data_IF_108299865943
#
_entry.id   IF_108299865943
#
_cell.length_a   1.000
_cell.length_b   1.000
_cell.length_c   1.000
_cell.angle_alpha   90.00
_cell.angle_beta   90.00
_cell.angle_gamma   90.00
#
_symmetry.space_group_name_H-M   'P 1'
#
loop_
_entity.id
_entity.type
_entity.pdbx_description
1 polymer ?
#
# COMPACT_ATOMS: atom_id res chain seq x y z
N UNK A 1 43.01 -19.98 32.72
CA UNK A 1 42.30 -20.97 31.86
C UNK A 1 41.84 -19.97 30.79
N UNK A 2 42.83 -19.99 29.44
CA UNK A 2 43.78 -19.11 29.03
C UNK A 2 43.08 -18.66 27.81
N UNK A 3 42.84 -17.38 27.02
CA UNK A 3 42.66 -16.79 26.12
C UNK A 3 41.69 -17.15 24.74
N UNK A 4 42.12 -18.73 25.01
CA UNK A 4 41.39 -19.47 23.92
C UNK A 4 39.69 -19.48 23.46
N UNK A 5 39.63 -19.65 24.91
CA UNK A 5 38.06 -20.13 25.00
C UNK A 5 36.87 -18.02 24.61
N UNK A 6 37.58 -17.14 25.68
CA UNK A 6 37.60 -15.72 25.27
C UNK A 6 37.25 -15.52 23.72
N UNK A 7 38.29 -16.11 22.83
CA UNK A 7 38.76 -15.83 21.24
C UNK A 7 37.53 -16.40 20.49
N UNK A 8 36.98 -17.87 21.35
CA UNK A 8 35.75 -18.81 20.82
C UNK A 8 34.48 -18.14 20.52
N UNK A 9 34.77 -17.22 21.81
CA UNK A 9 33.10 -16.74 22.33
C UNK A 9 32.58 -15.24 21.62
N UNK A 10 33.83 -14.66 21.48
CA UNK A 10 33.84 -13.30 20.66
C UNK A 10 33.69 -13.80 19.42
N UNK A 11 33.95 -15.29 18.47
CA UNK A 11 33.92 -15.63 17.31
C UNK A 11 32.71 -16.04 16.89
N UNK A 12 31.97 -16.66 17.74
CA UNK A 12 30.20 -16.69 17.80
C UNK A 12 29.39 -15.00 17.27
N UNK A 13 30.26 -14.45 17.88
CA UNK A 13 29.32 -12.53 17.50
C UNK A 13 29.75 -12.29 16.32
N UNK A 14 29.59 -13.34 14.95
CA UNK A 14 29.21 -12.67 13.90
C UNK A 14 27.96 -11.68 13.81
N UNK A 15 28.03 -10.41 14.23
CA UNK A 15 27.26 -9.75 13.51
C UNK A 15 26.92 -9.57 12.32
N UNK A 16 25.41 -10.24 11.82
CA UNK A 16 25.13 -9.64 10.62
C UNK A 16 25.03 -8.10 10.03
N UNK A 17 26.13 -7.67 9.68
CA UNK A 17 26.01 -6.27 9.70
C UNK A 17 24.78 -6.30 8.21
N UNK A 18 23.76 -5.84 8.55
CA UNK A 18 22.60 -5.25 7.20
C UNK A 18 23.09 -3.68 7.08
N UNK A 19 23.49 -3.92 5.89
CA UNK A 19 23.35 -2.40 5.15
C UNK A 19 21.89 -2.80 4.28
N UNK A 20 21.56 -1.61 4.65
CA UNK A 20 20.48 -0.85 3.67
C UNK A 20 18.92 -0.61 4.12
N UNK A 21 18.62 0.48 4.22
CA UNK A 21 17.33 0.59 4.80
C UNK A 21 16.29 0.94 4.26
N UNK A 22 16.73 0.90 2.71
CA UNK A 22 15.36 0.85 1.44
C UNK A 22 15.81 -0.84 0.97
N UNK A 23 14.86 -1.21 0.36
CA UNK A 23 14.83 -2.06 -0.83
C UNK A 23 14.69 -3.30 -0.50
N UNK A 24 14.12 -3.72 0.59
CA UNK A 24 14.20 -5.13 1.61
C UNK A 24 13.73 -6.10 0.82
N UNK A 25 12.79 -6.00 -0.45
CA UNK A 25 11.74 -6.70 -1.09
C UNK A 25 11.83 -6.19 -2.14
N UNK A 26 11.58 -6.82 -3.10
CA UNK A 26 11.42 -6.99 -4.91
C UNK A 26 9.74 -7.01 -4.99
N UNK A 27 9.27 -6.75 -6.49
CA UNK A 27 7.82 -6.15 -6.45
C UNK A 27 6.82 -5.01 -4.82
N UNK A 28 7.78 -4.05 -4.64
CA UNK A 28 7.28 -2.92 -3.59
C UNK A 28 5.78 -2.07 -4.28
N UNK A 29 5.75 -2.66 -5.80
CA UNK A 29 4.35 -1.74 -6.23
C UNK A 29 3.34 -2.19 -5.92
N UNK A 30 3.51 -3.38 -5.20
CA UNK A 30 2.04 -4.04 -4.79
C UNK A 30 1.79 -3.79 -3.55
N UNK A 31 2.32 -2.71 -2.83
CA UNK A 31 1.82 -2.42 -1.72
C UNK A 31 1.26 -0.90 -1.88
N UNK A 32 1.42 -0.04 -3.39
CA UNK A 32 1.40 1.45 -3.38
C UNK A 32 -0.77 1.26 -3.61
N UNK A 33 -1.25 2.08 -3.30
CA UNK A 33 -2.47 2.81 -3.16
C UNK A 33 -3.47 2.49 -4.35
N UNK A 34 -4.20 1.19 -4.70
CA UNK A 34 -4.81 0.79 -5.89
C UNK A 34 -5.81 2.00 -6.81
N UNK A 35 -6.58 2.70 -5.73
CA UNK A 35 -7.32 3.84 -6.28
C UNK A 35 -7.31 4.98 -5.90
N UNK A 36 -7.96 6.15 -6.18
CA UNK A 36 -7.92 7.34 -5.79
C UNK A 36 -8.45 7.75 -4.47
N UNK A 37 -9.68 6.73 -4.33
CA UNK A 37 -10.32 7.09 -2.70
C UNK A 37 -9.44 6.43 -1.61
N UNK A 38 -8.65 5.40 -2.03
CA UNK A 38 -7.30 4.53 -1.20
C UNK A 38 -6.47 5.57 -0.76
N UNK A 39 -5.99 6.52 -1.92
CA UNK A 39 -4.71 7.39 -1.64
C UNK A 39 -5.62 8.42 -0.75
N UNK A 40 -6.94 8.63 -1.20
CA UNK A 40 -7.18 10.07 -0.68
C UNK A 40 -7.54 10.01 1.14
N UNK A 41 -7.62 8.99 1.55
CA UNK A 41 -7.95 8.15 3.11
C UNK A 41 -6.32 7.61 3.33
N UNK A 42 -5.31 8.05 3.24
CA UNK A 42 -3.88 7.84 4.02
C UNK A 42 -2.93 6.94 3.07
N UNK A 43 -3.66 5.61 2.44
CA UNK A 43 -2.91 4.95 1.08
C UNK A 43 -3.38 3.64 1.43
N UNK A 44 -3.83 3.11 2.54
CA UNK A 44 -3.65 2.16 2.98
C UNK A 44 -5.45 1.35 3.27
N UNK A 45 -6.01 2.16 3.10
CA UNK A 45 -7.78 1.95 3.49
C UNK A 45 -7.89 0.31 2.82
N UNK A 46 -8.18 -0.59 4.28
CA UNK A 46 -8.92 -2.07 3.84
C UNK A 46 -10.07 -2.12 4.37
N UNK A 47 -10.79 -1.06 4.59
CA UNK A 47 -12.02 -1.48 5.33
C UNK A 47 -13.37 -0.91 4.18
N UNK A 48 -12.92 -0.78 2.90
CA UNK A 48 -14.46 -0.24 2.35
C UNK A 48 -14.83 -2.04 1.88
N UNK A 49 -16.71 -1.82 2.19
CA UNK A 49 -17.24 -2.62 1.57
C UNK A 49 -18.74 -2.37 1.01
N UNK A 50 -18.15 -2.35 -0.48
CA UNK A 50 -19.13 -1.64 -1.73
C UNK A 50 -19.10 -1.96 -2.76
N UNK A 51 -19.69 -0.97 -3.57
CA UNK A 51 -19.49 -1.39 -5.06
C UNK A 51 -18.13 -1.65 -5.36
N UNK A 52 -17.08 -0.99 -5.32
CA UNK A 52 -15.76 -0.25 -6.28
C UNK A 52 -14.55 -1.62 -6.50
N UNK A 53 -14.80 -2.47 -7.67
CA UNK A 53 -13.91 -3.94 -7.30
C UNK A 53 -12.64 -3.45 -6.89
N UNK A 54 -12.24 -2.16 -7.05
CA UNK A 54 -10.46 -1.70 -6.67
C UNK A 54 -10.18 -2.42 -5.14
N UNK A 55 -11.08 -2.61 -4.07
CA UNK A 55 -10.67 -2.79 -3.17
C UNK A 55 -10.46 -4.46 -3.16
N UNK A 56 -11.08 -5.15 -3.79
CA UNK A 56 -10.59 -6.53 -4.31
C UNK A 56 -9.07 -6.81 -4.31
N UNK A 57 -8.50 -6.09 -4.80
CA UNK A 57 -6.98 -5.81 -5.17
C UNK A 57 -6.40 -5.84 -3.87
N UNK A 58 -6.80 -5.44 -2.91
CA UNK A 58 -6.19 -4.94 -1.71
C UNK A 58 -6.69 -5.98 -0.36
N UNK A 59 -7.66 -6.02 -0.40
CA UNK A 59 -8.36 -6.74 0.69
C UNK A 59 -9.39 -7.90 -0.15
N UNK A 60 -9.51 -9.06 -0.22
CA UNK A 60 -10.32 -10.27 -0.74
C UNK A 60 -10.87 -10.13 -0.31
N UNK A 61 -10.95 -10.22 1.21
CA UNK A 61 -12.30 -10.40 1.88
C UNK A 61 -13.60 -9.57 1.54
N UNK A 62 -12.82 -7.80 0.87
CA UNK A 62 -14.25 -6.74 0.72
C UNK A 62 -14.74 -7.77 -0.34
N UNK A 63 -14.43 -8.25 -1.17
CA UNK A 63 -15.45 -9.13 -2.36
C UNK A 63 -16.35 -9.11 -2.57
N UNK A 64 -17.38 -8.35 -3.23
CA UNK A 64 -19.17 -8.42 -2.42
C UNK A 64 -19.63 -8.46 -3.69
N UNK A 65 -21.01 -9.00 -3.75
CA UNK A 65 -22.14 -8.56 -4.90
C UNK A 65 -22.57 -7.56 -5.13
N UNK A 66 -22.29 -6.14 -4.26
CA UNK A 66 -22.49 -5.22 -5.22
C UNK A 66 -21.49 -4.26 -5.92
N UNK A 67 -20.25 -5.35 -5.87
CA UNK A 67 -19.28 -4.83 -7.55
C UNK A 67 -19.80 -5.55 -8.22
N UNK A 68 -20.75 -6.32 -8.43
CA UNK A 68 -21.47 -7.08 -9.97
C UNK A 68 -21.21 -6.32 -10.85
N UNK A 69 -20.75 -6.15 -11.98
CA UNK A 69 -20.53 -5.59 -13.61
C UNK A 69 -20.22 -3.80 -13.17
N UNK A 70 -19.18 -3.80 -12.38
CA UNK A 70 -18.56 -2.84 -11.76
C UNK A 70 -17.27 -2.72 -12.46
N UNK A 71 -16.88 -1.94 -13.18
CA UNK A 71 -15.67 -1.98 -14.02
C UNK A 71 -14.70 -0.60 -12.86
N UNK A 72 -13.61 -0.43 -12.98
CA UNK A 72 -12.45 0.73 -12.14
C UNK A 72 -11.27 0.85 -12.89
N UNK A 73 -11.05 1.55 -12.84
CA UNK A 73 -9.97 2.30 -13.53
C UNK A 73 -9.17 3.09 -12.97
N UNK A 74 -7.86 3.22 -12.56
CA UNK A 74 -7.62 4.25 -11.57
C UNK A 74 -5.97 4.38 -12.44
N UNK A 75 -5.22 5.64 -12.72
CA UNK A 75 -4.38 6.05 -13.03
C UNK A 75 -3.84 6.90 -12.03
N UNK A 76 -2.41 7.22 -11.81
CA UNK A 76 -1.32 7.78 -10.63
C UNK A 76 -0.24 8.39 -11.32
N UNK A 77 -0.75 9.89 -11.05
CA UNK A 77 1.02 10.32 -11.60
C UNK A 77 1.82 10.84 -10.27
N UNK A 78 2.99 9.72 -10.22
CA UNK A 78 3.74 9.35 -8.92
C UNK A 78 4.84 10.43 -9.21
N UNK A 79 5.95 10.16 -8.06
CA UNK A 79 6.99 11.14 -7.50
C UNK A 79 7.86 10.29 -8.77
N UNK A 80 8.78 11.29 -9.56
CA UNK A 80 10.13 10.79 -10.60
C UNK A 80 9.52 10.41 -12.27
N UNK A 81 8.55 11.03 -12.42
CA UNK A 81 8.47 10.64 -13.53
C UNK A 81 7.41 9.46 -13.77
N UNK A 82 7.38 8.51 -12.43
CA UNK A 82 6.83 7.51 -12.08
C UNK A 82 5.00 7.23 -12.46
N UNK A 83 4.63 6.40 -13.21
CA UNK A 83 3.28 5.96 -13.54
C UNK A 83 2.70 4.54 -13.44
N UNK A 84 1.90 4.88 -12.76
CA UNK A 84 1.19 3.68 -12.35
C UNK A 84 0.15 3.66 -12.32
N UNK A 85 -0.68 2.35 -12.34
CA UNK A 85 -2.51 2.35 -12.24
C UNK A 85 -3.37 0.67 -11.98
N UNK A 86 -4.24 0.79 -11.97
CA UNK A 86 -4.81 -0.07 -11.34
C UNK A 86 -6.56 -0.34 -12.46
N UNK A 87 -6.47 -1.62 -12.47
CA UNK A 87 -8.00 -2.16 -13.64
C UNK A 87 -9.04 -3.15 -12.52
N UNK A 88 -9.51 -2.89 -12.34
CA UNK A 88 -10.63 -4.05 -11.44
C UNK A 88 -11.87 -4.61 -12.10
N UNK A 89 -12.19 -5.32 -11.76
CA UNK A 89 -13.70 -5.87 -12.63
C UNK A 89 -14.09 -6.93 -11.67
N UNK A 90 -15.35 -6.73 -11.26
CA UNK A 90 -16.22 -8.15 -10.86
C UNK A 90 -17.77 -8.84 -11.23
N UNK A 91 -17.47 -9.77 -11.19
CA UNK A 91 -18.95 -10.51 -11.76
C UNK A 91 -19.51 -11.44 -10.76
N UNK A 92 -20.83 -10.82 -10.79
CA UNK A 92 -21.24 -12.07 -9.98
C UNK A 92 -22.17 -13.70 -10.77
N UNK A 93 -21.41 -14.96 -10.44
CA UNK A 93 -21.39 -15.70 -11.35
C UNK A 93 -23.02 -16.31 -11.04
N UNK A 94 -22.93 -16.55 -9.71
CA UNK A 94 -24.58 -17.12 -8.78
C UNK A 94 -24.89 -16.44 -7.85
N UNK A 95 -26.21 -16.26 -8.12
CA UNK A 95 -26.74 -15.67 -6.58
C UNK A 95 -26.74 -15.92 -5.30
N UNK A 96 -25.78 -16.88 -4.92
CA UNK A 96 -25.41 -18.02 -3.84
C UNK A 96 -23.85 -17.22 -3.25
N UNK A 97 -23.62 -16.03 -3.57
CA UNK A 97 -22.56 -15.50 -2.66
C UNK A 97 -21.10 -15.46 -3.87
N UNK A 98 -21.21 -16.26 -5.28
CA UNK A 98 -20.39 -16.38 -6.00
C UNK A 98 -19.32 -15.06 -6.58
N UNK A 99 -18.79 -14.14 -6.39
CA UNK A 99 -18.31 -13.39 -6.51
C UNK A 99 -16.96 -13.56 -7.69
N UNK A 100 -16.53 -13.37 -8.79
CA UNK A 100 -15.04 -13.67 -9.56
C UNK A 100 -15.03 -11.84 -9.39
N UNK A 101 -13.63 -11.79 -8.78
CA UNK A 101 -12.77 -10.81 -8.97
C UNK A 101 -11.63 -10.70 -9.68
N UNK A 102 -11.49 -10.14 -10.40
CA UNK A 102 -10.30 -9.83 -11.58
C UNK A 102 -9.70 -8.54 -11.63
N UNK A 103 -8.03 -8.04 -11.43
CA UNK A 103 -7.64 -7.29 -11.89
C UNK A 103 -6.57 -6.73 -12.09
N UNK A 104 -5.43 -5.93 -12.48
CA UNK A 104 -4.57 -5.60 -12.73
C UNK A 104 -3.76 -4.34 -12.30
N UNK A 105 -2.73 -4.90 -11.56
CA UNK A 105 -1.89 -2.87 -11.33
C UNK A 105 -0.44 -3.43 -11.78
N UNK A 106 -0.06 -1.96 -12.31
CA UNK A 106 1.26 -1.94 -13.17
C UNK A 106 1.68 -0.75 -12.39
N UNK A 107 2.94 -0.88 -13.04
CA UNK A 107 3.88 0.40 -12.56
C UNK A 107 4.77 0.71 -14.01
N UNK A 108 5.15 1.48 -14.01
CA UNK A 108 6.51 2.27 -14.91
C UNK A 108 7.20 3.05 -14.65
N UNK A 109 8.42 3.16 -14.85
CA UNK A 109 9.56 3.89 -13.56
C UNK A 109 10.09 4.81 -14.61
N UNK A 110 9.77 5.21 -15.61
CA UNK A 110 9.47 6.36 -16.80
C UNK A 110 11.00 5.63 -17.12
N UNK A 111 11.72 7.05 -17.92
CA UNK A 111 13.22 6.76 -18.85
C UNK A 111 14.26 7.48 -17.63
N UNK A 112 15.26 6.56 -17.52
CA UNK A 112 16.61 7.47 -17.03
C UNK A 112 17.70 6.99 -18.16
N UNK A 113 18.44 8.16 -17.86
CA UNK A 113 19.52 8.57 -18.54
C UNK A 113 20.94 7.30 -17.87
N UNK A 114 21.19 6.82 -19.06
CA UNK A 114 22.34 5.63 -18.42
C UNK A 114 23.80 6.75 -18.76
N UNK A 115 24.67 6.02 -17.79
CA UNK A 115 25.95 6.33 -17.94
C UNK A 115 27.23 5.09 -17.67
N UNK A 116 28.35 5.43 -18.41
CA UNK A 116 29.51 3.84 -17.87
C UNK A 116 30.00 4.72 -16.39
N UNK A 117 31.01 3.51 -16.11
CA UNK A 117 31.51 3.84 -14.94
C UNK A 117 32.73 5.21 -15.02
N UNK A 118 32.80 5.68 -15.81
CA UNK A 118 33.51 6.88 -16.52
C UNK A 118 33.05 8.24 -16.30
N UNK A 119 31.12 8.06 -15.85
CA UNK A 119 30.61 8.84 -15.95
C UNK A 119 30.34 9.30 -17.74
N UNK A 120 30.80 8.88 -19.19
CA UNK A 120 29.94 8.91 -19.86
C UNK A 120 28.44 8.70 -19.87
N UNK A 121 27.66 9.08 -21.20
CA UNK A 121 26.18 9.01 -21.07
C UNK A 121 26.27 8.01 -22.18
N UNK A 122 25.55 7.05 -21.91
CA UNK A 122 25.03 5.77 -22.74
C UNK A 122 23.52 6.12 -22.92
N UNK A 123 22.98 5.01 -23.56
CA UNK A 123 21.70 5.23 -24.11
C UNK A 123 20.78 4.64 -22.52
N UNK A 124 19.17 5.48 -22.86
CA UNK A 124 18.40 5.51 -21.72
C UNK A 124 17.67 4.27 -21.47
N UNK A 125 18.03 3.54 -20.47
CA UNK A 125 17.18 2.44 -19.47
C UNK A 125 15.45 3.02 -19.17
N UNK A 126 14.78 1.79 -18.64
CA UNK A 126 13.32 2.24 -18.04
C UNK A 126 13.04 0.65 -17.72
N UNK A 127 12.02 0.83 -16.78
CA UNK A 127 11.96 -0.50 -16.37
C UNK A 127 9.80 -0.43 -15.93
N UNK A 128 9.60 -1.15 -15.58
CA UNK A 128 8.35 -1.87 -15.38
C UNK A 128 7.89 -3.19 -15.01
N UNK A 129 6.53 -2.80 -13.87
CA UNK A 129 6.22 -3.95 -13.54
C UNK A 129 4.70 -4.09 -13.57
N UNK A 130 4.37 -5.55 -13.67
CA UNK A 130 2.59 -5.92 -14.19
C UNK A 130 2.32 -7.05 -13.05
N UNK A 131 1.38 -6.52 -12.08
CA UNK A 131 0.58 -8.11 -11.39
C UNK A 131 -1.17 -8.10 -12.18
N UNK A 132 -1.06 -9.43 -12.39
CA UNK A 132 -2.17 -10.16 -12.46
C UNK A 132 -3.02 -10.67 -11.38
N UNK A 133 -4.52 -10.54 -10.79
CA UNK A 133 -5.23 -10.69 -9.73
C UNK A 133 -6.19 -11.34 -10.04
N UNK A 134 -6.21 -12.03 -9.61
CA UNK A 134 -7.86 -13.15 -9.40
C UNK A 134 -7.94 -13.22 -8.00
N UNK A 135 -9.54 -12.91 -7.83
CA UNK A 135 -9.91 -12.85 -6.42
C UNK A 135 -11.47 -13.75 -6.09
N UNK A 136 -11.64 -13.87 -4.81
CA UNK A 136 -12.85 -14.76 -4.44
C UNK A 136 -13.25 -14.38 -3.01
N UNK A 137 -14.40 -13.57 -2.82
CA UNK A 137 -14.65 -14.00 -1.37
C UNK A 137 -15.70 -15.03 -1.44
N UNK A 138 -16.03 -15.02 0.19
CA UNK A 138 -17.35 -16.17 1.15
C UNK A 138 -17.64 -15.57 2.49
N UNK A 139 -19.28 -15.42 2.43
CA UNK A 139 -19.35 -15.02 3.91
C UNK A 139 -19.57 -16.00 4.99
N UNK A 140 -19.16 -16.51 5.35
CA UNK A 140 -19.72 -17.33 6.88
C UNK A 140 -20.53 -17.68 7.07
N UNK A 141 -21.05 -18.70 6.83
CA UNK A 141 -22.87 -18.67 6.95
C UNK A 141 -23.55 -18.22 8.61
N UNK A 142 -24.62 -17.80 8.74
CA UNK A 142 -24.90 -17.40 9.98
C UNK A 142 -24.35 -16.35 10.40
N UNK A 143 -22.77 -15.82 10.32
CA UNK A 143 -22.37 -14.89 10.45
C UNK A 143 -22.18 -13.56 9.90
N UNK A 144 -21.57 -12.34 10.57
CA UNK A 144 -21.04 -11.43 10.01
C UNK A 144 -19.52 -11.36 9.41
N UNK A 145 -19.07 -12.29 9.25
CA UNK A 145 -17.62 -12.88 8.92
C UNK A 145 -17.50 -13.03 7.60
N UNK A 146 -16.64 -12.66 6.52
CA UNK A 146 -15.98 -12.96 5.61
C UNK A 146 -14.94 -13.38 5.09
N UNK A 147 -14.53 -14.18 4.48
CA UNK A 147 -12.98 -14.77 4.39
C UNK A 147 -12.79 -14.33 2.27
N UNK A 148 -11.66 -14.06 2.07
CA UNK A 148 -11.38 -14.00 0.87
C UNK A 148 -9.95 -14.60 0.69
N UNK A 149 -9.35 -14.60 -0.71
CA UNK A 149 -8.44 -14.54 -1.02
C UNK A 149 -8.06 -14.18 -2.42
N UNK A 150 -6.70 -13.61 -2.83
CA UNK A 150 -6.60 -13.51 -4.12
C UNK A 150 -4.97 -14.26 -4.25
N UNK A 151 -4.74 -14.44 -5.88
CA UNK A 151 -3.61 -15.14 -6.30
C UNK A 151 -2.73 -13.61 -7.17
N UNK A 152 -1.79 -13.97 -7.18
CA UNK A 152 -1.39 -13.12 -7.75
C UNK A 152 -0.50 -13.40 -8.74
N UNK A 153 -0.25 -13.14 -10.24
CA UNK A 153 1.14 -13.10 -11.26
C UNK A 153 1.66 -12.05 -11.44
N UNK A 154 2.98 -12.03 -11.14
CA UNK A 154 3.91 -10.64 -11.12
C UNK A 154 4.83 -11.30 -12.32
N UNK A 155 4.97 -10.00 -13.09
CA UNK A 155 6.04 -9.79 -13.88
C UNK A 155 6.80 -8.31 -13.50
N UNK A 156 8.13 -8.51 -13.79
CA UNK A 156 9.34 -7.68 -13.71
C UNK A 156 9.77 -7.31 -14.41
N UNK A 157 9.91 -6.22 -15.30
CA UNK A 157 11.36 -6.01 -16.11
C UNK A 157 11.95 -4.83 -16.04
N UNK A 158 13.24 -4.93 -15.23
CA UNK A 158 13.91 -3.31 -15.10
C UNK A 158 15.16 -3.48 -15.83
N UNK A 159 15.19 -2.39 -16.92
CA UNK A 159 16.09 -2.65 -18.14
C UNK A 159 16.74 -4.13 -18.82
N UNK A 160 17.09 -4.66 -18.37
CA UNK A 160 17.68 -6.29 -19.26
C UNK A 160 17.18 -7.04 -18.18
N UNK A 161 17.43 -6.85 -17.00
CA UNK A 161 16.87 -7.85 -16.37
C UNK A 161 15.29 -8.13 -16.06
N UNK A 162 14.59 -9.35 -15.78
CA UNK A 162 13.23 -9.78 -15.67
C UNK A 162 13.22 -10.83 -14.56
N UNK A 163 11.88 -10.75 -13.68
CA UNK A 163 11.67 -11.52 -12.68
C UNK A 163 10.44 -11.59 -12.92
N UNK A 164 10.23 -12.83 -12.78
CA UNK A 164 8.56 -13.39 -12.67
C UNK A 164 8.44 -14.06 -11.23
N UNK A 165 7.01 -13.67 -10.35
CA UNK A 165 6.74 -14.25 -9.66
C UNK A 165 5.34 -14.56 -9.02
N UNK A 166 4.62 -14.80 -7.83
CA UNK A 166 3.33 -15.00 -7.78
C UNK A 166 3.29 -14.75 -6.09
N UNK A 167 2.22 -14.37 -5.80
CA UNK A 167 1.82 -14.26 -3.99
C UNK A 167 0.34 -14.36 -4.22
N UNK A 168 0.02 -14.35 -2.70
CA UNK A 168 -1.34 -15.18 -2.08
C UNK A 168 -1.72 -13.92 -1.32
N UNK A 169 -2.65 -13.60 -1.76
CA UNK A 169 -3.26 -12.23 -0.02
C UNK A 169 -4.67 -13.22 0.79
N UNK A 170 -4.31 -13.24 1.75
CA UNK A 170 -5.78 -13.51 2.56
C UNK A 170 -6.14 -12.72 3.55
N UNK A 171 -7.49 -11.85 3.69
CA UNK A 171 -8.16 -11.22 4.23
C UNK A 171 -9.61 -12.18 5.43
N UNK A 172 -9.83 -11.43 6.43
CA UNK A 172 -10.75 -11.54 7.30
C UNK A 172 -11.70 -10.30 7.93
N UNK A 173 -12.93 -10.21 7.29
CA UNK A 173 -13.07 -9.12 7.06
C UNK A 173 -14.78 -8.87 8.24
N UNK A 174 -15.11 -8.46 9.31
CA UNK A 174 -16.47 -8.45 9.83
C UNK A 174 -17.29 -7.23 9.58
N UNK A 175 -18.47 -7.59 9.08
CA UNK A 175 -19.35 -6.17 8.71
C UNK A 175 -20.50 -6.73 9.34
N UNK A 176 -20.71 -5.59 9.87
CA UNK A 176 -22.34 -5.18 10.79
C UNK A 176 -22.86 -4.15 10.53
N UNK A 177 -23.54 -4.94 9.41
CA UNK A 177 -24.85 -4.19 8.74
C UNK A 177 -25.27 -2.73 9.93
N UNK A 178 -26.28 -3.16 10.34
CA UNK A 178 -27.00 -2.26 11.67
C UNK A 178 -26.39 -0.76 12.07
N UNK A 179 -24.68 -1.02 12.31
CA UNK A 179 -24.17 0.07 12.58
C UNK A 179 -22.79 0.57 11.53
N UNK A 180 -23.29 -0.06 10.50
CA UNK A 180 -22.30 0.18 9.52
C UNK A 180 -20.82 0.73 9.57
N UNK A 181 -20.36 -1.02 10.38
CA UNK A 181 -19.35 -0.81 11.13
C UNK A 181 -18.50 -2.32 10.27
N UNK A 182 -16.97 -2.29 9.96
CA UNK A 182 -16.25 -2.69 9.40
C UNK A 182 -15.19 -3.06 10.34
N UNK A 183 -14.77 -4.23 9.99
CA UNK A 183 -13.38 -4.75 10.63
C UNK A 183 -12.51 -5.60 10.04
N UNK A 184 -11.61 -5.34 9.97
CA UNK A 184 -10.61 -6.82 9.08
C UNK A 184 -9.22 -6.64 9.05
N UNK A 185 -8.76 -8.11 9.19
CA UNK A 185 -7.21 -7.93 9.19
C UNK A 185 -7.28 -8.87 7.34
N UNK A 186 -6.04 -8.48 7.04
CA UNK A 186 -5.56 -8.89 5.67
C UNK A 186 -3.87 -8.79 5.81
N UNK A 187 -3.80 -10.18 5.52
CA UNK A 187 -2.15 -10.93 5.29
C UNK A 187 -1.96 -10.60 3.55
N UNK A 188 -1.28 -9.62 3.35
CA UNK A 188 -0.68 -9.62 2.13
C UNK A 188 0.54 -10.04 1.61
N UNK A 189 0.49 -10.21 -0.24
CA UNK A 189 2.09 -10.60 -0.42
C UNK A 189 2.83 -11.92 -0.36
N UNK A 190 1.98 -12.72 0.24
CA UNK A 190 2.38 -14.03 0.71
C UNK A 190 2.99 -15.17 -0.25
N UNK A 191 4.17 -14.86 -0.94
CA UNK A 191 4.76 -16.03 -2.30
C UNK A 191 6.20 -15.50 -2.52
N UNK A 192 6.60 -15.69 -3.20
CA UNK A 192 8.10 -16.05 -4.02
C UNK A 192 8.19 -15.19 -5.35
N UNK A 193 9.48 -15.20 -5.20
CA UNK A 193 9.86 -15.10 -7.06
C UNK A 193 10.19 -16.29 -7.46
N UNK A 194 9.59 -16.54 -9.08
CA UNK A 194 9.64 -17.98 -9.87
C UNK A 194 11.04 -18.02 -10.47
N UNK A 195 11.33 -17.32 -10.88
CA UNK A 195 12.00 -16.84 -11.70
C UNK A 195 12.89 -15.04 -11.25
N UNK A 196 13.95 -14.86 -10.53
CA UNK A 196 14.55 -14.32 -9.85
C UNK A 196 15.15 -13.36 -10.74
N UNK A 197 16.06 -12.17 -10.65
CA UNK A 197 16.71 -11.35 -11.66
C UNK A 197 17.40 -11.52 -12.07
N UNK A 198 18.59 -12.09 -11.13
CA UNK A 198 19.87 -12.69 -11.10
C UNK A 198 20.00 -13.91 -11.03
N UNK A 199 20.77 -14.49 -9.75
CA UNK A 199 20.96 -15.83 -9.47
C UNK A 199 20.05 -15.82 -7.68
N UNK A 200 20.42 -14.69 -7.00
CA UNK A 200 19.28 -14.11 -5.97
C UNK A 200 18.13 -14.49 -5.23
N UNK A 201 17.46 -15.18 -5.04
CA UNK A 201 15.50 -14.73 -4.91
C UNK A 201 15.67 -13.59 -3.68
N UNK A 202 14.83 -12.80 -3.52
CA UNK A 202 15.03 -11.15 -2.84
C UNK A 202 13.19 -11.73 -2.41
N UNK A 203 13.00 -11.91 -1.31
CA UNK A 203 11.53 -11.49 -0.59
C UNK A 203 10.28 -10.93 -1.14
N UNK A 204 9.05 -11.09 -0.95
CA UNK A 204 8.39 -10.24 -1.35
C UNK A 204 7.67 -9.31 -0.63
N UNK A 205 7.63 -8.05 -0.38
CA UNK A 205 6.84 -6.98 0.40
C UNK A 205 5.68 -7.27 1.04
N UNK A 206 5.96 -8.78 1.92
CA UNK A 206 5.07 -9.51 2.97
C UNK A 206 4.12 -7.73 3.94
N UNK A 207 2.91 -8.13 4.28
CA UNK A 207 2.29 -7.08 4.86
C UNK A 207 1.25 -7.77 5.53
N UNK A 208 1.21 -7.68 6.70
CA UNK A 208 -0.02 -7.43 7.87
C UNK A 208 -1.12 -6.10 7.89
N UNK A 209 -1.99 -5.93 7.74
CA UNK A 209 -2.71 -4.88 8.04
C UNK A 209 -3.97 -5.16 8.83
N UNK A 210 -4.23 -4.20 9.61
CA UNK A 210 -5.40 -4.25 10.17
C UNK A 210 -6.52 -3.03 10.15
N UNK A 211 -7.29 -3.17 10.45
CA UNK A 211 -8.42 -1.57 9.73
C UNK A 211 -9.76 -1.86 9.99
N UNK A 212 -10.17 -0.65 11.32
CA UNK A 212 -11.47 -0.41 11.07
C UNK A 212 -12.12 0.69 10.69
N UNK A 213 -13.40 0.48 10.78
CA UNK A 213 -14.55 1.59 10.11
C UNK A 213 -15.66 1.85 10.50
N UNK A 214 -16.51 2.53 10.37
CA UNK A 214 -17.60 3.15 10.85
C UNK A 214 -18.28 4.59 10.56
N UNK A 215 -19.23 4.62 10.04
CA UNK A 215 -20.48 5.42 9.68
C UNK A 215 -20.98 5.75 10.82
N UNK A 216 -20.99 7.29 11.09
CA UNK A 216 -21.54 7.51 12.36
C UNK A 216 -23.33 7.47 12.37
N UNK A 217 -23.97 7.36 13.28
CA UNK A 217 -25.67 7.39 13.19
C UNK A 217 -25.57 8.37 13.12
N UNK A 218 -26.97 8.99 11.92
CA UNK A 218 -27.39 9.98 11.80
C UNK A 218 -26.57 11.14 11.19
N UNK A 219 -25.09 11.20 10.53
CA UNK A 219 -23.59 11.95 10.18
C UNK A 219 -23.48 11.24 8.93
N UNK A 220 -23.19 11.98 8.12
CA UNK A 220 -23.09 11.61 6.60
C UNK A 220 -21.17 11.57 6.71
N UNK A 221 -20.78 10.64 7.82
CA UNK A 221 -19.14 10.95 8.25
C UNK A 221 -18.56 9.41 8.16
N UNK A 222 -17.98 8.26 7.78
CA UNK A 222 -17.46 7.35 8.24
C UNK A 222 -15.90 7.80 8.26
N UNK A 223 -15.68 7.45 9.70
CA UNK A 223 -14.30 7.42 10.08
C UNK A 223 -13.83 6.10 9.88
N UNK A 224 -11.77 6.11 9.60
CA UNK A 224 -10.93 4.98 8.97
C UNK A 224 -10.16 4.74 9.90
N UNK A 225 -9.96 3.87 10.49
CA UNK A 225 -8.72 3.59 11.31
C UNK A 225 -7.68 2.40 10.82
N UNK A 226 -6.81 2.70 10.55
CA UNK A 226 -5.71 1.11 9.82
C UNK A 226 -4.19 1.43 10.83
N UNK A 227 -3.80 0.06 11.12
CA UNK A 227 -2.55 -0.56 11.09
C UNK A 227 -2.07 -0.80 10.24
N UNK A 228 -0.63 -0.54 9.39
CA UNK A 228 -0.40 -1.07 8.49
C UNK A 228 1.48 -1.70 8.98
N UNK A 229 1.83 -2.51 8.62
CA UNK A 229 3.11 -3.21 8.54
C UNK A 229 3.24 -4.44 9.89
N UNK A 230 2.07 -5.01 10.46
CA UNK A 230 1.94 -5.32 11.73
C UNK A 230 2.86 -6.39 12.17
N UNK A 231 3.35 -6.84 11.54
CA UNK A 231 4.44 -7.82 11.15
C UNK A 231 5.90 -7.40 11.57
N UNK A 232 6.29 -6.40 11.58
CA UNK A 232 7.40 -6.04 12.05
C UNK A 232 7.46 -4.51 12.95
N UNK A 233 7.04 -5.07 14.37
CA UNK A 233 7.10 -3.95 15.32
C UNK A 233 8.13 -2.39 14.93
N UNK A 234 9.17 -3.12 14.77
CA UNK A 234 10.24 -1.87 15.05
C UNK A 234 10.38 -1.45 13.25
N UNK A 235 9.25 0.00 12.83
CA UNK A 235 9.13 0.42 11.28
C UNK A 235 9.65 1.60 11.54
N UNK A 236 10.26 2.14 12.45
CA UNK A 236 10.83 3.67 12.34
C UNK A 236 12.58 3.10 12.31
N UNK A 237 12.94 4.45 11.79
CA UNK A 237 14.38 4.18 11.98
C UNK A 237 15.13 5.94 12.10
N UNK A 238 16.46 6.20 12.40
CA UNK A 238 16.69 7.14 12.53
C UNK A 238 16.96 8.13 11.80
N UNK A 239 16.80 9.34 11.19
CA UNK A 239 17.13 9.60 10.07
C UNK A 239 18.64 10.86 9.78
N UNK A 240 19.60 10.18 9.47
CA UNK A 240 21.16 10.73 9.56
C UNK A 240 21.35 12.54 8.61
N UNK A 241 19.93 12.73 8.70
CA UNK A 241 19.45 14.08 7.85
C UNK A 241 19.23 14.96 9.03
N UNK A 242 18.88 14.19 10.24
CA UNK A 242 18.21 14.96 11.81
C UNK A 242 18.94 15.11 12.43
N UNK A 243 20.75 14.41 12.13
CA UNK A 243 21.42 14.43 12.96
C UNK A 243 21.90 15.59 13.65
N UNK A 244 22.40 15.86 14.98
CA UNK A 244 22.57 16.60 15.74
C UNK A 244 24.34 16.57 15.50
N UNK A 245 25.23 17.69 15.21
CA UNK A 245 26.21 17.51 15.53
C UNK A 245 26.89 19.27 16.65
N UNK A 246 27.36 17.82 17.54
CA UNK A 246 27.72 19.45 19.14
C UNK A 246 28.81 20.06 17.95
N UNK A 247 29.65 20.97 19.30
CA UNK A 247 30.99 21.87 18.47
C UNK A 247 32.17 21.36 18.88
N UNK A 248 31.90 19.98 19.25
CA UNK A 248 33.05 18.65 19.48
C UNK A 248 33.01 17.64 18.75
N UNK A 249 32.21 17.62 17.20
CA UNK A 249 32.22 16.83 16.37
C UNK A 249 31.86 15.96 16.55
N UNK A 250 30.69 15.24 17.47
CA UNK A 250 29.96 14.34 18.04
C UNK A 250 28.29 14.30 17.59
N UNK A 251 28.37 13.42 16.42
CA UNK A 251 26.79 13.14 16.11
C UNK A 251 25.59 12.56 17.07
N UNK A 252 24.98 13.12 17.62
CA UNK A 252 23.52 12.49 18.24
C UNK A 252 22.41 12.71 17.33
N UNK A 253 22.30 11.06 16.78
CA UNK A 253 21.30 10.97 15.92
C UNK A 253 19.51 10.54 17.11
N UNK A 254 18.54 10.69 16.12
CA UNK A 254 17.30 10.72 17.05
C UNK A 254 16.83 9.37 17.89
N UNK A 255 16.22 9.28 19.19
CA UNK A 255 16.29 8.63 19.36
C UNK A 255 14.51 7.91 19.64
N UNK A 256 14.60 6.93 18.71
CA UNK A 256 13.53 6.23 18.66
C UNK A 256 12.91 5.26 19.61
N UNK A 257 11.71 5.67 20.41
CA UNK A 257 10.75 4.85 21.41
C UNK A 257 9.66 3.61 20.65
N UNK A 258 9.01 3.11 22.05
CA UNK A 258 8.30 2.43 21.75
C UNK A 258 7.14 3.13 21.20
N UNK A 259 6.46 4.29 21.65
CA UNK A 259 4.96 5.19 20.73
C UNK A 259 5.68 6.13 19.37
N UNK A 260 7.00 6.16 18.99
CA UNK A 260 7.20 6.99 17.77
C UNK A 260 7.26 5.09 16.78
N UNK A 261 7.02 3.93 17.50
CA UNK A 261 6.89 2.53 16.44
C UNK A 261 5.75 2.76 16.61
N UNK A 262 4.71 2.66 17.36
CA UNK A 262 3.01 2.62 17.35
C UNK A 262 2.40 3.64 16.41
N UNK A 263 2.90 5.14 16.33
CA UNK A 263 2.74 6.11 15.61
C UNK A 263 2.57 5.83 14.42
N UNK A 264 3.66 5.56 13.80
CA UNK A 264 4.43 4.86 12.75
C UNK A 264 3.99 3.64 11.87
N UNK A 265 3.07 2.94 12.70
CA UNK A 265 2.08 1.69 12.23
C UNK A 265 0.47 2.70 11.88
N UNK A 266 0.26 3.94 12.09
CA UNK A 266 -1.40 4.37 12.00
C UNK A 266 -1.63 4.74 11.00
N UNK A 267 -2.52 4.79 10.22
CA UNK A 267 -3.28 5.75 9.52
C UNK A 267 -4.69 6.22 10.01
N UNK A 268 -5.15 7.27 9.72
CA UNK A 268 -6.74 7.48 10.38
C UNK A 268 -7.20 8.42 8.93
N UNK A 269 -8.59 7.86 8.55
CA UNK A 269 -9.14 8.78 7.51
C UNK A 269 -10.35 8.91 7.90
N UNK A 270 -11.15 9.91 6.63
CA UNK A 270 -12.27 10.72 7.17
C UNK A 270 -13.38 10.70 5.98
N UNK A 271 -14.30 9.70 5.59
CA UNK A 271 -15.18 10.59 4.35
C UNK A 271 -16.20 11.31 4.53
N UNK A 272 -16.38 12.41 4.08
CA UNK A 272 -17.68 12.90 4.05
C UNK A 272 -19.33 12.20 3.04
N UNK A 273 -20.17 12.27 3.37
CA UNK A 273 -20.88 12.17 2.66
C UNK A 273 -20.82 10.69 1.29
N UNK A 274 -20.62 9.83 2.28
CA UNK A 274 -19.77 8.24 2.08
C UNK A 274 -21.06 7.81 0.65
N UNK A 275 -22.03 7.76 1.03
CA UNK A 275 -23.22 7.21 0.37
C UNK A 275 -23.80 8.43 -1.03
N UNK A 276 -23.67 9.36 -0.57
CA UNK A 276 -23.91 10.66 -1.33
C UNK A 276 -23.74 10.61 -2.83
N UNK A 277 -23.76 11.24 -4.30
CA UNK A 277 -23.56 11.39 -5.30
C UNK A 277 -21.90 12.09 -5.38
N UNK A 278 -21.89 13.15 -4.25
CA UNK A 278 -20.32 13.69 -4.13
C UNK A 278 -20.00 13.42 -2.82
N UNK A 279 -18.39 13.09 -2.43
CA UNK A 279 -18.50 13.22 -1.37
C UNK A 279 -16.87 13.38 -1.60
N UNK A 280 -16.54 13.64 -0.17
CA UNK A 280 -15.21 14.05 0.23
C UNK A 280 -14.30 12.95 1.38
N UNK A 281 -13.00 13.08 0.92
CA UNK A 281 -12.05 12.27 1.78
C UNK A 281 -10.62 13.22 2.09
N UNK A 282 -10.59 12.89 3.49
CA UNK A 282 -9.36 13.09 4.05
C UNK A 282 -8.65 12.71 4.65
N UNK A 283 -7.38 12.34 4.79
CA UNK A 283 -6.30 11.41 5.04
C UNK A 283 -4.96 11.53 5.84
N UNK A 284 -4.92 10.74 6.69
CA UNK A 284 -3.34 11.32 7.62
C UNK A 284 -2.81 10.12 7.83
N UNK A 285 -1.68 9.45 7.04
CA UNK A 285 -0.31 8.77 7.22
C UNK A 285 0.72 9.13 8.05
N UNK A 286 0.63 8.88 9.50
CA UNK A 286 1.94 9.26 10.43
C UNK A 286 2.84 8.85 10.27
N UNK A 287 3.20 7.80 9.50
CA UNK A 287 4.63 7.13 8.54
C UNK A 287 5.12 8.30 8.23
N UNK A 288 4.16 8.44 6.94
CA UNK A 288 4.51 9.29 5.69
C UNK A 288 5.18 10.94 6.25
N UNK A 289 4.06 11.26 7.75
CA UNK A 289 4.21 12.31 7.90
C UNK A 289 5.20 12.64 8.71
N UNK A 290 5.70 11.97 9.37
CA UNK A 290 7.23 12.07 10.28
C UNK A 290 8.35 11.49 9.06
N UNK A 291 8.21 10.36 8.79
CA UNK A 291 9.28 10.29 7.70
C UNK A 291 9.95 11.06 6.89
N UNK A 292 8.60 11.91 5.91
CA UNK A 292 9.12 12.92 4.98
C UNK A 292 9.08 14.25 5.59
N UNK A 293 9.04 14.29 6.76
CA UNK A 293 9.26 15.68 7.62
C UNK A 293 10.09 16.62 7.48
N UNK A 294 10.59 18.31 7.21
CA UNK A 294 11.61 18.14 7.01
C UNK A 294 11.66 19.41 7.83
N UNK A 295 12.87 19.30 9.27
CA UNK A 295 12.58 19.74 10.19
C UNK A 295 12.46 21.52 10.40
N UNK A 296 12.55 22.41 9.16
CA UNK A 296 12.35 23.81 9.03
C UNK A 296 11.43 24.21 8.68
N UNK A 297 10.57 23.16 7.61
CA UNK A 297 9.38 23.51 7.02
C UNK A 297 8.12 23.01 7.56
N UNK A 298 7.26 23.84 7.60
CA UNK A 298 5.45 22.77 7.78
C UNK A 298 5.36 22.63 6.24
N UNK A 299 5.92 21.11 6.02
CA UNK A 299 5.26 20.22 4.49
C UNK A 299 4.32 19.91 4.61
N UNK A 300 3.22 19.44 5.57
CA UNK A 300 2.36 18.62 5.77
C UNK A 300 2.41 17.44 5.23
N UNK A 301 3.30 17.18 4.95
CA UNK A 301 4.10 15.39 4.84
C UNK A 301 2.89 14.23 5.01
N UNK A 302 2.72 13.53 4.60
CA UNK A 302 1.15 12.53 5.55
C UNK A 302 -0.38 13.12 5.18
N UNK A 303 -0.35 14.39 4.73
CA UNK A 303 -1.58 14.38 4.86
C UNK A 303 -1.94 14.27 2.71
N UNK A 304 -3.39 13.57 3.21
CA UNK A 304 -4.28 13.39 1.34
C UNK A 304 -5.63 13.84 1.94
N UNK A 305 -5.90 14.22 0.97
CA UNK A 305 -7.32 14.81 0.03
C UNK A 305 -8.05 13.75 -0.99
N UNK A 306 -9.18 14.18 -1.31
CA UNK A 306 -10.17 13.71 -2.17
C UNK A 306 -11.78 13.84 -2.34
N UNK A 307 -11.80 13.86 -3.91
CA UNK A 307 -13.49 14.21 -3.97
C UNK A 307 -13.89 12.94 -5.20
N UNK A 308 -15.23 12.55 -4.93
CA UNK A 308 -15.62 11.94 -6.25
C UNK A 308 -16.99 12.64 -6.29
N UNK A 309 -17.22 11.89 -7.56
CA UNK A 309 -18.60 12.78 -8.36
C UNK A 309 -19.18 11.88 -9.18
N UNK A 310 -20.24 11.14 -8.75
CA UNK A 310 -21.25 9.85 -9.42
C UNK A 310 -22.10 10.83 -10.19
N UNK A 311 -22.38 10.43 -11.81
CA UNK A 311 -23.13 11.25 -12.82
C UNK A 311 -23.34 9.59 -13.28
N UNK A 312 -24.68 9.28 -12.98
CA UNK A 312 -25.66 8.14 -13.57
C UNK A 312 -24.44 6.85 -13.60
N UNK A 313 -24.36 6.37 -14.40
CA UNK A 313 -23.51 4.99 -13.89
C UNK A 313 -21.92 5.36 -13.87
N UNK A 314 -21.66 6.69 -14.03
CA UNK A 314 -19.97 6.63 -14.05
C UNK A 314 -19.80 7.49 -12.93
N UNK A 315 -18.88 6.79 -12.16
CA UNK A 315 -17.94 7.80 -10.71
C UNK A 315 -16.40 8.50 -11.18
N UNK A 316 -16.19 9.82 -10.90
CA UNK A 316 -15.34 10.52 -11.25
C UNK A 316 -14.28 10.35 -9.86
N UNK A 317 -13.30 9.54 -9.60
CA UNK A 317 -12.82 10.18 -8.24
C UNK A 317 -11.30 10.52 -8.51
N UNK A 318 -10.73 11.58 -7.91
CA UNK A 318 -9.95 12.60 -7.84
C UNK A 318 -9.02 12.23 -6.21
N UNK A 319 -7.88 12.62 -6.24
CA UNK A 319 -6.90 12.80 -4.89
C UNK A 319 -5.63 13.38 -4.82
N UNK A 320 -5.70 14.15 -4.35
CA UNK A 320 -4.04 14.50 -3.78
C UNK A 320 -3.63 14.36 -3.36
N UNK A 321 -2.19 13.53 -3.13
CA UNK A 321 -1.44 13.33 -1.87
C UNK A 321 -0.03 14.11 -1.76
N UNK A 322 0.00 14.55 -0.69
CA UNK A 322 1.64 15.27 -0.17
C UNK A 322 2.34 14.28 0.56
N UNK A 323 3.15 14.30 -0.07
CA UNK A 323 5.01 13.60 0.74
C UNK A 323 5.47 14.53 0.98
N UNK A 324 6.39 15.35 0.31
CA UNK A 324 6.91 16.52 1.22
C UNK A 324 6.60 18.21 0.11
N UNK A 325 7.27 19.13 0.56
CA UNK A 325 7.32 20.11 -0.21
C UNK A 325 7.37 20.32 -1.28
N UNK A 326 8.08 19.59 -1.93
CA UNK A 326 8.85 19.15 -3.54
C UNK A 326 8.01 18.32 -4.57
N UNK A 327 7.54 17.37 -3.66
CA UNK A 327 6.31 16.26 -4.13
C UNK A 327 5.27 16.01 -3.54
N UNK A 328 4.65 15.94 -4.81
CA UNK A 328 2.86 15.52 -4.40
C UNK A 328 2.45 14.81 -5.61
N UNK A 329 1.63 13.84 -5.58
CA UNK A 329 0.86 13.42 -6.78
C UNK A 329 -0.66 13.54 -6.85
N UNK A 330 -0.77 13.37 -7.98
CA UNK A 330 -2.38 13.73 -8.36
C UNK A 330 -2.93 12.51 -9.16
N UNK A 331 -4.20 12.07 -8.43
CA UNK A 331 -4.24 10.39 -8.73
C UNK A 331 -5.88 10.69 -9.22
N UNK A 332 -6.28 10.21 -10.55
CA UNK A 332 -7.51 9.85 -11.13
C UNK A 332 -8.17 8.54 -11.28
N UNK A 333 -9.08 8.44 -11.16
CA UNK A 333 -10.44 7.15 -11.34
C UNK A 333 -11.54 7.33 -11.71
N UNK A 334 -11.97 6.08 -12.53
CA UNK A 334 -13.45 5.76 -12.77
C UNK A 334 -13.65 4.62 -12.62
N UNK A 335 -14.99 4.65 -11.91
CA UNK A 335 -15.50 3.65 -11.44
C UNK A 335 -17.17 3.76 -12.77
N UNK A 336 -17.17 2.59 -13.11
CA UNK A 336 -18.38 2.52 -13.96
C UNK A 336 -19.20 1.32 -13.63
N UNK A 337 -20.65 1.62 -13.12
CA UNK A 337 -21.45 0.26 -13.86
C UNK A 337 -21.65 0.20 -15.04
N UNK A 338 -21.79 -1.57 -15.57
CA UNK A 338 -22.15 -2.24 -16.90
C UNK A 338 -23.20 -2.18 -16.72
N UNK A 339 -23.98 -2.52 -15.97
CA UNK A 339 -25.69 -2.92 -15.56
C UNK A 339 -26.55 -1.73 -16.34
#
# INVERSE_FOLDING_TARGET
MNHKVLFLVTSFIATSVFSQVGGKSTYQFLNLANSPRQAALGGKTVTNYDYDPTQGLFNPASINPEMDNQLSLNYFNYIGDINYGSVAYAYLWDRRTRVLHAGITYINYGKFDGYDELGNPTDTFSGGEVALSFGHARNIPYTNFHVGANVKLISSKLEQYSSFGGAVDIGLMYVYEDWDLQITGVARNLGTQFSPYDTEYEPLPFELIFGVSQTLENIPIRWHFTLENMQQWKVAFPNSARDITDLEGNTQSEKINFIDHAFRHMIIGIELFPESGFNIRLGYNLRRGEELRILEKRAFAGLSAGFSLRLNKLRFSYSYVKYNTAASTSNFGLNINLQ
#
